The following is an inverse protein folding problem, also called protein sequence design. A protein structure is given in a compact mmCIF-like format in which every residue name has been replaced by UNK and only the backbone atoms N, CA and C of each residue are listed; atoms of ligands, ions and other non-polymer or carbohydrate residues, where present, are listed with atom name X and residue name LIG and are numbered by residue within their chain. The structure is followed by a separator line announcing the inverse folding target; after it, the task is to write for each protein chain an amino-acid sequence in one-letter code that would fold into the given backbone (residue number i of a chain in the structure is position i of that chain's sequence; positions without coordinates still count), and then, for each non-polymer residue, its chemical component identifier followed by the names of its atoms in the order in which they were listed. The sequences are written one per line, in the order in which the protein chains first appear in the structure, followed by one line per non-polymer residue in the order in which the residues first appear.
data_IF_917943316575
#
_entry.id   IF_917943316575
#
_cell.length_a   1.000
_cell.length_b   1.000
_cell.length_c   1.000
_cell.angle_alpha   90.00
_cell.angle_beta   90.00
_cell.angle_gamma   90.00
#
_symmetry.space_group_name_H-M   'P 1'
#
loop_
_entity.id
_entity.type
_entity.pdbx_description
1 polymer ?
#
# COMPACT_ATOMS: atom_id res chain seq x y z
N UNK A 1 -21.85 10.58 -7.98
CA UNK A 1 -20.76 10.88 -7.84
C UNK A 1 -19.43 10.16 -7.15
N UNK A 2 -18.85 9.68 -8.45
CA UNK A 2 -18.11 8.50 -7.77
C UNK A 2 -17.01 9.25 -7.15
N UNK A 3 -16.29 9.19 -5.80
CA UNK A 3 -14.79 9.62 -6.06
C UNK A 3 -14.17 8.06 -6.00
N UNK A 4 -13.19 8.35 -7.01
CA UNK A 4 -12.30 7.38 -7.15
C UNK A 4 -11.09 7.55 -6.34
N UNK A 5 -11.04 7.09 -5.29
CA UNK A 5 -9.81 7.11 -3.89
C UNK A 5 -9.31 6.03 -4.67
N UNK A 6 -8.16 6.74 -5.60
CA UNK A 6 -7.20 5.86 -6.38
C UNK A 6 -5.57 6.17 -5.28
N UNK A 7 -5.80 6.43 -4.52
CA UNK A 7 -4.63 6.92 -4.05
C UNK A 7 -4.14 6.34 -2.31
N UNK A 8 -5.24 5.54 -1.81
CA UNK A 8 -5.05 5.04 -0.74
C UNK A 8 -4.64 3.64 -1.04
N UNK A 9 -4.76 2.61 -2.34
CA UNK A 9 -4.43 1.63 -2.32
C UNK A 9 -2.38 1.38 -2.70
N UNK A 10 -2.37 2.49 -2.89
CA UNK A 10 -0.56 2.78 -3.09
C UNK A 10 0.02 2.68 -1.67
N UNK A 11 -1.31 3.21 -0.92
CA UNK A 11 -1.08 2.80 0.94
C UNK A 11 -0.68 1.92 1.26
N UNK A 12 -1.63 0.86 0.84
CA UNK A 12 -1.70 -0.46 1.99
C UNK A 12 -1.14 -1.70 0.97
N UNK A 13 -0.27 -1.66 -0.17
CA UNK A 13 0.55 -2.33 -0.67
C UNK A 13 2.09 -2.35 -0.89
N UNK A 14 2.30 -0.97 -0.52
CA UNK A 14 3.77 -0.53 -0.79
C UNK A 14 3.96 -0.38 1.00
N UNK A 15 4.25 -2.08 1.65
CA UNK A 15 4.72 -2.23 2.62
C UNK A 15 6.07 -2.75 2.49
N UNK A 16 6.72 -3.13 1.63
CA UNK A 16 8.05 -3.97 1.13
C UNK A 16 8.84 -2.69 0.14
N UNK A 17 9.18 -1.60 0.58
CA UNK A 17 10.11 -0.87 -0.42
C UNK A 17 11.19 -0.03 0.98
N UNK A 18 12.17 -0.76 1.09
CA UNK A 18 13.19 0.74 0.83
C UNK A 18 13.57 1.17 0.14
N UNK A 19 13.12 2.55 0.03
CA UNK A 19 13.63 3.45 -0.42
C UNK A 19 14.71 3.89 -1.63
N UNK A 20 14.67 4.96 -2.70
CA UNK A 20 14.03 5.69 -2.91
C UNK A 20 13.60 6.15 -4.24
N UNK A 21 12.86 6.66 -4.55
CA UNK A 21 12.11 7.17 -5.87
C UNK A 21 13.31 7.66 -6.67
N UNK A 22 12.88 7.76 -7.48
CA UNK A 22 13.63 8.16 -9.53
C UNK A 22 12.31 8.16 -10.45
N UNK A 23 11.61 8.92 -11.06
CA UNK A 23 11.05 9.03 -12.38
C UNK A 23 12.37 9.24 -13.40
N UNK A 24 13.25 8.42 -12.92
CA UNK A 24 14.46 8.22 -14.40
C UNK A 24 15.10 6.71 -14.18
N UNK A 25 14.35 5.91 -15.06
CA UNK A 25 15.12 4.21 -15.28
C UNK A 25 16.38 4.78 -15.72
N UNK A 26 16.99 5.99 -15.98
CA UNK A 26 18.24 5.99 -16.63
C UNK A 26 19.72 6.76 -15.91
N UNK A 27 19.55 7.22 -14.91
CA UNK A 27 20.80 7.35 -13.97
C UNK A 27 20.90 7.02 -12.72
N UNK A 28 22.11 5.99 -13.68
CA UNK A 28 23.47 5.81 -13.29
C UNK A 28 23.87 5.19 -12.04
N UNK A 29 23.85 3.60 -11.90
CA UNK A 29 24.78 2.48 -11.35
C UNK A 29 24.25 1.24 -10.90
N UNK A 30 24.12 0.41 -11.92
CA UNK A 30 24.04 -1.23 -11.69
C UNK A 30 22.11 -1.26 -11.77
N UNK A 31 22.41 -2.15 -13.60
CA UNK A 31 21.08 -2.04 -13.90
C UNK A 31 20.94 -3.60 -12.63
N UNK A 32 19.78 -3.65 -11.97
CA UNK A 32 19.96 -4.53 -11.08
C UNK A 32 19.05 -5.44 -12.02
N UNK A 33 19.37 -7.49 -11.78
CA UNK A 33 18.62 -8.19 -12.41
C UNK A 33 17.07 -8.29 -11.98
N UNK A 34 16.61 -7.49 -12.26
CA UNK A 34 14.67 -7.94 -12.02
C UNK A 34 14.45 -9.23 -12.40
N UNK A 35 14.16 -10.10 -11.46
CA UNK A 35 13.69 -11.65 -12.00
C UNK A 35 12.49 -11.88 -11.52
N UNK A 36 11.37 -12.43 -11.67
CA UNK A 36 10.08 -12.45 -11.05
C UNK A 36 10.29 -13.31 -9.93
N UNK A 37 9.62 -12.68 -8.86
CA UNK A 37 9.44 -13.16 -7.25
C UNK A 37 9.16 -14.42 -7.16
N UNK A 38 10.13 -14.86 -6.19
CA UNK A 38 10.31 -16.24 -5.93
C UNK A 38 8.57 -16.62 -5.22
N UNK A 39 7.85 -17.89 -5.17
CA UNK A 39 6.95 -18.39 -5.13
C UNK A 39 6.54 -18.08 -3.43
N UNK A 40 7.47 -17.92 -2.91
CA UNK A 40 7.70 -17.67 -1.53
C UNK A 40 7.68 -16.11 -0.99
N UNK A 41 8.44 -15.21 -1.57
CA UNK A 41 8.32 -13.96 -1.73
C UNK A 41 6.85 -13.18 -1.44
N UNK A 42 6.37 -13.89 -3.13
CA UNK A 42 4.93 -13.66 -3.68
C UNK A 42 3.80 -14.08 -1.80
N UNK A 43 4.03 -15.17 -1.43
CA UNK A 43 3.43 -15.75 -0.14
C UNK A 43 3.36 -14.71 0.64
N UNK A 44 4.81 -14.08 1.35
CA UNK A 44 5.22 -13.31 2.16
C UNK A 44 4.56 -12.36 2.39
N UNK A 45 4.42 -11.80 0.82
CA UNK A 45 3.64 -10.43 0.79
C UNK A 45 2.09 -10.92 0.71
N UNK A 46 1.43 -11.43 -0.10
CA UNK A 46 -0.15 -11.80 0.11
C UNK A 46 -0.34 -12.05 1.64
N UNK A 47 0.44 -12.36 2.52
CA UNK A 47 -0.04 -12.81 3.93
C UNK A 47 0.38 -11.31 4.66
N UNK A 48 1.37 -10.28 4.50
CA UNK A 48 1.53 -9.41 4.63
C UNK A 48 0.28 -8.37 4.33
N UNK A 49 -0.22 -8.31 3.02
CA UNK A 49 -1.06 -7.98 2.25
C UNK A 49 -2.68 -8.15 3.09
N UNK A 50 -2.76 -9.64 3.36
CA UNK A 50 -3.86 -9.80 4.02
C UNK A 50 -4.06 -9.33 5.73
N UNK A 51 -2.72 -8.89 6.24
CA UNK A 51 -2.74 -8.18 7.56
C UNK A 51 -3.10 -7.09 7.44
N UNK A 52 -2.39 -6.26 6.58
CA UNK A 52 -2.66 -4.97 6.54
C UNK A 52 -4.33 -4.53 6.38
N UNK A 53 -4.68 -5.96 5.40
CA UNK A 53 -6.31 -5.43 4.92
C UNK A 53 -6.97 -5.13 5.88
N UNK A 54 -6.85 -6.47 6.69
CA UNK A 54 -7.88 -6.49 8.44
C UNK A 54 -7.28 -5.70 9.00
N UNK A 55 -5.97 -5.10 9.62
CA UNK A 55 -5.99 -3.60 9.75
C UNK A 55 -7.04 -2.42 9.94
N UNK A 56 -6.56 -2.40 8.21
CA UNK A 56 -7.37 -1.41 7.87
C UNK A 56 -9.29 -1.49 7.74
N UNK A 57 -9.32 -2.64 8.09
CA UNK A 57 -11.17 -3.03 7.72
C UNK A 57 -11.75 -2.46 9.33
N UNK A 58 -10.85 -3.06 10.00
CA UNK A 58 -10.97 -2.48 12.26
C UNK A 58 -10.58 -1.31 11.72
N UNK A 59 -10.13 -0.62 11.14
CA UNK A 59 -10.13 1.33 11.63
C UNK A 59 -8.69 1.58 12.45
N UNK A 60 -7.68 -0.07 12.64
CA UNK A 60 -6.52 -0.06 13.35
C UNK A 60 -5.53 0.95 12.59
N UNK A 61 -5.69 2.23 12.61
CA UNK A 61 -4.09 3.17 12.24
C UNK A 61 -3.29 2.23 12.72
N UNK A 62 -2.66 2.04 14.00
CA UNK A 62 -1.64 1.49 14.14
C UNK A 62 -1.45 0.42 13.14
N UNK A 63 -2.13 -0.25 13.44
CA UNK A 63 -2.28 -1.67 13.12
C UNK A 63 -1.55 -1.85 11.37
N UNK A 64 -2.16 -0.89 10.49
CA UNK A 64 -1.94 -0.15 9.35
C UNK A 64 -0.50 0.03 9.12
N UNK A 65 -0.03 1.22 10.05
CA UNK A 65 0.93 1.48 9.93
C UNK A 65 2.53 0.96 10.07
N UNK A 66 2.18 -0.34 10.81
CA UNK A 66 3.08 -0.91 10.91
C UNK A 66 3.57 -1.99 9.72
N UNK A 67 3.02 -2.19 8.67
CA UNK A 67 3.12 -2.54 7.28
C UNK A 67 3.63 -1.46 6.41
N UNK A 68 3.97 -0.38 7.06
CA UNK A 68 4.68 0.94 6.50
C UNK A 68 5.77 1.15 6.80
N UNK A 69 7.12 0.98 5.90
CA UNK A 69 8.45 1.86 6.80
C UNK A 69 8.46 3.32 7.14
N UNK A 70 9.21 3.01 7.98
CA UNK A 70 9.70 4.14 8.80
C UNK A 70 10.17 5.46 7.22
N UNK A 71 10.65 4.85 6.56
CA UNK A 71 11.83 5.39 5.19
C UNK A 71 10.30 5.55 4.03
N UNK A 72 9.47 5.02 3.99
CA UNK A 72 8.53 4.93 3.39
C UNK A 72 8.26 6.55 2.39
N UNK A 73 8.53 6.67 0.93
CA UNK A 73 8.38 8.00 0.09
C UNK A 73 7.98 7.75 -0.98
N UNK A 74 7.02 8.22 -1.62
CA UNK A 74 6.45 8.64 -3.00
C UNK A 74 6.06 9.24 -2.91
N UNK A 75 6.64 10.15 -4.07
CA UNK A 75 6.56 11.83 -4.55
C UNK A 75 6.59 12.46 -3.26
N UNK A 76 5.08 13.28 -2.94
CA UNK A 76 4.78 13.95 -1.27
C UNK A 76 4.12 13.12 -0.51
N UNK A 77 4.03 11.79 -0.37
CA UNK A 77 3.78 10.83 0.11
C UNK A 77 4.35 10.35 0.88
N UNK A 78 4.78 10.30 2.10
CA UNK A 78 5.32 9.61 3.38
C UNK A 78 4.59 9.37 4.36
N UNK A 79 5.11 7.97 5.16
CA UNK A 79 4.32 7.41 6.64
C UNK A 79 3.41 8.31 7.24
N UNK A 80 3.97 9.43 7.40
CA UNK A 80 3.08 10.58 8.39
C UNK A 80 1.89 10.71 7.33
N UNK A 81 1.98 11.14 6.03
CA UNK A 81 1.06 11.82 5.16
C UNK A 81 -0.01 10.70 5.03
N UNK A 82 0.40 9.70 5.27
CA UNK A 82 -0.59 8.27 4.87
C UNK A 82 -1.19 8.29 6.56
N UNK A 83 -0.63 8.53 7.84
CA UNK A 83 -1.34 8.34 8.54
C UNK A 83 -2.61 9.59 8.95
N UNK A 84 -2.17 10.60 8.36
CA UNK A 84 -2.96 12.00 8.69
C UNK A 84 -4.44 11.47 7.41
N UNK A 85 -3.61 10.45 6.41
CA UNK A 85 -5.20 10.04 5.40
C UNK A 85 -5.58 9.09 5.98
N UNK A 86 -5.44 7.93 6.59
CA UNK A 86 -6.01 7.34 7.23
C UNK A 86 -7.06 7.55 8.74
N UNK A 87 -6.75 8.63 9.04
CA UNK A 87 -7.14 9.29 10.27
C UNK A 87 -8.98 10.04 9.97
N UNK A 88 -8.30 10.72 8.59
CA UNK A 88 -9.41 11.50 8.54
C UNK A 88 -10.84 10.39 7.89
N UNK A 89 -10.18 9.52 6.93
CA UNK A 89 -11.04 8.72 6.32
C UNK A 89 -11.87 7.65 7.40
N UNK A 90 -10.91 7.15 8.80
CA UNK A 90 -11.53 6.57 9.71
C UNK A 90 -12.52 7.47 10.43
N UNK A 91 -12.34 8.89 10.35
CA UNK A 91 -13.60 9.66 10.82
C UNK A 91 -14.72 9.84 10.21
N UNK A 92 -14.58 10.12 8.98
CA UNK A 92 -15.51 10.09 8.07
C UNK A 92 -16.41 8.71 7.90
N UNK A 93 -15.85 7.31 7.32
CA UNK A 93 -16.41 6.45 7.21
C UNK A 93 -16.32 5.67 8.97
N UNK A 94 -18.04 4.82 8.63
CA UNK A 94 -18.59 3.78 9.60
C UNK A 94 -18.29 2.65 9.17
N UNK A 95 -18.18 2.15 8.08
CA UNK A 95 -17.07 0.95 7.80
C UNK A 95 -16.61 1.21 6.16
N UNK A 96 -15.25 0.35 6.12
CA UNK A 96 -14.03 0.51 5.06
C UNK A 96 -14.40 -0.83 5.01
N UNK A 97 -14.03 -1.23 3.48
CA UNK A 97 -13.68 -2.41 3.06
C UNK A 97 -12.61 -1.88 1.40
N UNK A 98 -11.50 -3.10 1.73
CA UNK A 98 -10.69 -2.80 0.83
C UNK A 98 -10.35 -4.45 0.05
N UNK A 99 -10.39 -4.13 -1.49
CA UNK A 99 -10.01 -5.26 -1.77
C UNK A 99 -8.80 -4.71 -2.79
N UNK A 100 -7.76 -6.32 -2.24
CA UNK A 100 -6.25 -5.75 -3.23
C UNK A 100 -5.63 -7.21 -3.77
N UNK A 101 -5.28 -6.93 -5.00
CA UNK A 101 -4.59 -8.20 -5.43
C UNK A 101 -3.03 -7.83 -5.90
N UNK A 102 -1.87 -8.89 -5.91
CA UNK A 102 -1.12 -8.48 -6.39
C UNK A 102 -1.00 -9.51 -7.71
N UNK A 103 -0.69 -8.69 -8.70
CA UNK A 103 -0.59 -8.57 -10.20
C UNK A 103 0.59 -9.53 -10.09
N UNK A 104 1.73 -8.93 -10.07
CA UNK A 104 3.03 -9.27 -10.33
C UNK A 104 3.84 -8.64 -9.45
N UNK A 105 5.14 -9.44 -8.73
CA UNK A 105 6.36 -9.13 -8.17
C UNK A 105 7.71 -9.38 -8.93
N UNK A 106 8.29 -8.41 -8.47
CA UNK A 106 9.97 -8.52 -9.21
C UNK A 106 11.07 -8.39 -8.09
N UNK A 107 12.18 -9.18 -8.05
CA UNK A 107 13.08 -8.98 -7.29
C UNK A 107 14.16 -8.75 -7.47
N UNK A 108 15.24 -8.01 -7.21
CA UNK A 108 16.49 -7.82 -7.54
C UNK A 108 17.27 -7.59 -6.27
N UNK A 109 17.88 -8.38 -5.53
CA UNK A 109 18.88 -8.70 -4.13
C UNK A 109 17.81 -8.49 -2.96
N UNK A 110 18.08 -7.69 -2.16
CA UNK A 110 16.84 -7.67 -1.06
C UNK A 110 15.51 -6.09 -1.23
N UNK A 111 15.55 -6.31 -2.17
CA UNK A 111 14.38 -5.49 -3.28
C UNK A 111 13.35 -6.35 -3.85
N UNK A 112 12.05 -5.86 -3.77
CA UNK A 112 10.98 -6.43 -4.35
C UNK A 112 10.35 -4.94 -4.98
N UNK A 113 9.59 -4.90 -6.18
CA UNK A 113 8.84 -4.58 -6.96
C UNK A 113 7.57 -5.20 -7.31
N UNK A 114 6.45 -4.48 -6.36
CA UNK A 114 5.19 -5.14 -6.24
C UNK A 114 4.04 -4.45 -7.19
N UNK A 115 3.60 -4.91 -8.32
CA UNK A 115 2.42 -4.26 -8.90
C UNK A 115 1.14 -4.86 -8.05
N UNK A 116 0.39 -3.83 -8.19
CA UNK A 116 -0.97 -4.29 -7.64
C UNK A 116 -2.26 -3.24 -7.82
N UNK A 117 -3.46 -4.34 -7.72
CA UNK A 117 -4.49 -3.80 -8.23
C UNK A 117 -5.74 -3.25 -7.36
N UNK A 118 -6.53 -2.98 -6.82
CA UNK A 118 -7.26 -2.23 -5.38
C UNK A 118 -8.02 -1.48 -5.44
N UNK A 119 -9.05 -1.42 -4.51
CA UNK A 119 -10.60 -0.76 -4.41
C UNK A 119 -10.71 -0.60 -2.69
N UNK A 120 -11.00 0.05 -2.85
CA UNK A 120 -11.81 1.05 -1.39
C UNK A 120 -13.06 0.90 -1.56
N UNK A 121 -14.30 0.99 -0.58
CA UNK A 121 -15.13 1.04 -0.70
C UNK A 121 -15.69 1.89 0.66
N UNK A 122 -16.39 1.92 1.29
CA UNK A 122 -17.20 2.28 2.79
C UNK A 122 -18.54 2.87 2.69
N UNK A 123 -19.08 2.90 3.90
CA UNK A 123 -20.56 3.48 4.22
C UNK A 123 -19.61 5.16 5.16
N UNK A 124 -20.12 5.98 4.88
CA UNK A 124 -20.14 7.05 5.72
C UNK A 124 -21.31 7.41 6.85
N UNK A 125 -20.51 7.97 8.07
CA UNK A 125 -21.52 8.53 8.97
C UNK A 125 -22.76 9.20 8.29
N UNK A 126 -23.58 9.19 9.06
CA UNK A 126 -24.98 9.85 8.62
C UNK A 126 -25.56 9.47 7.36
N UNK A 127 -25.35 8.74 6.76
CA UNK A 127 -26.39 8.20 5.38
C UNK A 127 -26.99 7.43 5.74
N UNK A 128 -28.41 7.65 6.82
CA UNK A 128 -29.66 6.94 6.90
C UNK A 128 -30.57 7.15 5.28
N UNK A 129 -30.99 6.19 4.97
CA UNK A 129 -31.97 6.47 3.36
C UNK A 129 -33.27 5.90 4.35
#
# INVERSE_FOLDING_TARGET
MTFTVVTLVAALTLGLVAAPLVPDAQRAGKVLPWEPAPRKVILELQQALSHARDRFQAMDEAGVLRHVSDHYRTDPLTKAAIREQLRVMFALYDTLRAQVRIDDAWTAGDRAWVFSTGEVSGRLYGYQQ
#
